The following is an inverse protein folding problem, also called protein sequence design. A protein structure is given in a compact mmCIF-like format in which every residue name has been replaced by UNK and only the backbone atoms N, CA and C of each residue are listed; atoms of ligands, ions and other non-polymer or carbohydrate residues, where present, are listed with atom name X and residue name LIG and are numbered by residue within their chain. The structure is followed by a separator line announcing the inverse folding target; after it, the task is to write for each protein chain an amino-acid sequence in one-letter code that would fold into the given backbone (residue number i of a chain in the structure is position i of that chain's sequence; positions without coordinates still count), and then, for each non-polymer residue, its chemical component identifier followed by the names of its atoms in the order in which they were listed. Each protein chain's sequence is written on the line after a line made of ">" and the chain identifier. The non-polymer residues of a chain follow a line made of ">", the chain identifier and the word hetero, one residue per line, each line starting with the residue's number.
data_IF_122373968412
#
_entry.id   IF_122373968412
#
_cell.length_a   1.000
_cell.length_b   1.000
_cell.length_c   1.000
_cell.angle_alpha   90.00
_cell.angle_beta   90.00
_cell.angle_gamma   90.00
#
_symmetry.space_group_name_H-M   'P 1'
#
loop_
_entity.id
_entity.type
_entity.pdbx_description
1 polymer ?
#
# COMPACT_ATOMS: atom_id res chain seq x y z
N UNK A 1 -23.49 23.83 25.89
CA UNK A 1 -22.76 25.39 24.91
C UNK A 1 -21.55 25.81 25.74
N UNK A 2 -20.07 24.75 25.84
CA UNK A 2 -19.07 25.54 26.23
C UNK A 2 -18.34 24.34 25.94
N UNK A 3 -18.07 23.77 24.70
CA UNK A 3 -16.80 23.23 24.49
C UNK A 3 -17.18 23.29 23.29
N UNK A 4 -17.01 24.55 22.76
CA UNK A 4 -16.46 25.22 21.27
C UNK A 4 -15.58 26.39 20.55
N UNK A 5 -14.24 25.87 21.73
CA UNK A 5 -13.53 26.50 21.61
C UNK A 5 -12.17 26.20 21.94
N UNK A 6 -11.62 25.17 21.52
CA UNK A 6 -10.28 24.09 21.19
C UNK A 6 -10.09 24.22 19.73
N UNK A 7 -10.75 25.18 18.83
CA UNK A 7 -9.68 24.67 17.81
C UNK A 7 -8.92 25.97 17.39
N UNK A 8 -7.29 25.68 17.93
CA UNK A 8 -6.16 26.33 17.61
C UNK A 8 -5.96 27.13 16.16
N UNK A 9 -6.11 27.95 16.10
CA UNK A 9 -5.26 29.33 15.22
C UNK A 9 -5.36 28.49 13.59
N UNK A 10 -6.45 28.27 13.09
CA UNK A 10 -6.57 28.02 11.39
C UNK A 10 -6.64 29.39 11.03
N UNK A 11 -4.99 29.32 9.94
CA UNK A 11 -5.08 30.23 9.30
C UNK A 11 -5.40 30.17 8.09
N UNK A 12 -6.29 30.72 7.65
CA UNK A 12 -6.86 30.98 6.46
C UNK A 12 -5.42 31.00 5.00
N UNK A 13 -5.46 29.65 4.93
CA UNK A 13 -4.51 29.59 3.70
C UNK A 13 -5.21 29.37 2.53
N UNK A 14 -4.69 30.89 1.31
CA UNK A 14 -5.64 30.32 0.17
C UNK A 14 -5.29 29.20 -0.51
N UNK A 15 -3.92 28.17 -0.57
CA UNK A 15 -3.63 27.24 -0.78
C UNK A 15 -2.83 26.59 0.11
N UNK A 16 -2.61 24.90 0.11
CA UNK A 16 -2.15 24.09 0.68
C UNK A 16 -1.63 23.18 -0.09
N UNK A 17 -0.35 22.58 0.47
CA UNK A 17 0.22 20.85 -0.05
C UNK A 17 -1.10 19.98 -0.19
N UNK A 18 -1.25 19.13 -0.89
CA UNK A 18 -1.98 18.14 -1.05
C UNK A 18 -1.08 16.85 -1.32
N UNK A 19 -1.55 15.34 -0.90
CA UNK A 19 -0.13 14.09 -1.20
C UNK A 19 -0.05 14.05 -2.17
N UNK A 20 -0.61 14.39 -3.31
CA UNK A 20 0.23 14.20 -5.06
C UNK A 20 1.37 14.63 -5.07
N UNK A 21 2.24 13.50 -5.77
CA UNK A 21 3.74 13.71 -5.53
C UNK A 21 3.90 13.21 -7.09
N UNK A 22 4.72 13.85 -8.23
CA UNK A 22 5.54 12.71 -9.33
C UNK A 22 6.65 12.33 -8.79
N UNK A 23 6.30 10.99 -9.43
CA UNK A 23 7.93 9.72 -9.33
C UNK A 23 8.39 10.28 -10.21
N UNK A 24 9.99 9.84 -10.02
CA UNK A 24 10.98 9.51 -10.87
C UNK A 24 10.39 9.01 -12.38
N UNK A 25 9.82 8.27 -12.37
CA UNK A 25 8.83 7.65 -13.39
C UNK A 25 8.05 8.77 -14.21
N UNK A 26 7.93 10.36 -14.07
CA UNK A 26 7.23 10.33 -14.66
C UNK A 26 5.46 10.29 -14.30
N UNK A 27 5.29 9.52 -13.61
CA UNK A 27 3.76 9.46 -13.27
C UNK A 27 3.24 10.13 -11.59
N UNK A 28 2.27 10.69 -11.85
CA UNK A 28 1.61 11.40 -10.52
C UNK A 28 1.39 9.92 -9.30
N UNK A 29 1.50 10.05 -8.16
CA UNK A 29 1.06 9.17 -7.04
C UNK A 29 0.95 10.07 -5.91
N UNK A 30 -0.62 9.57 -5.40
CA UNK A 30 -1.16 9.85 -4.06
C UNK A 30 -0.09 9.70 -2.67
N UNK A 31 0.24 10.37 -1.56
CA UNK A 31 1.00 10.07 -0.52
C UNK A 31 0.60 9.23 0.54
N UNK A 32 -0.65 8.64 0.33
CA UNK A 32 -1.31 7.51 1.03
C UNK A 32 -0.72 6.60 0.28
N UNK A 33 0.09 5.36 0.88
CA UNK A 33 0.61 4.26 -0.61
C UNK A 33 -0.10 2.87 -0.15
N UNK A 34 -1.93 3.39 0.77
CA UNK A 34 -2.88 1.90 0.54
C UNK A 34 -3.78 2.01 -0.88
N UNK A 35 -3.18 0.94 -1.40
CA UNK A 35 -4.17 0.90 -2.55
C UNK A 35 -5.56 0.20 -2.43
N UNK A 36 -5.64 -0.43 -1.41
CA UNK A 36 -6.82 -1.02 -0.59
C UNK A 36 -7.95 0.19 -0.10
N UNK A 37 -7.51 1.45 -0.07
CA UNK A 37 -7.98 2.50 0.48
C UNK A 37 -9.16 3.15 -0.60
N UNK A 38 -8.13 3.01 -1.82
CA UNK A 38 -9.01 3.90 -2.68
C UNK A 38 -10.24 2.86 -3.46
N UNK A 39 -11.29 3.05 -3.98
CA UNK A 39 -11.85 2.60 -5.36
C UNK A 39 -11.12 2.69 -6.24
N UNK A 40 -12.07 1.90 -7.34
CA UNK A 40 -11.65 2.17 -8.99
C UNK A 40 -11.44 3.26 -9.71
N UNK A 41 -10.62 3.88 -9.62
CA UNK A 41 -9.94 5.64 -10.63
C UNK A 41 -10.51 6.12 -10.14
N UNK A 42 -10.12 6.33 -8.30
CA UNK A 42 -10.08 7.15 -7.12
C UNK A 42 -8.49 8.07 -7.11
N UNK A 43 -7.32 6.58 -7.46
CA UNK A 43 -6.21 7.48 -7.50
C UNK A 43 -5.64 8.34 -8.86
N UNK A 44 -6.84 8.19 -9.86
CA UNK A 44 -6.64 8.63 -10.96
C UNK A 44 -7.39 10.34 -11.11
N UNK A 45 -7.88 10.47 -9.96
CA UNK A 45 -8.51 11.86 -10.45
C UNK A 45 -7.56 12.65 -9.89
N UNK A 46 -7.83 13.72 -11.14
CA UNK A 46 -6.63 15.33 -11.22
C UNK A 46 -8.27 16.34 -11.04
N UNK A 47 -7.54 17.67 -10.59
CA UNK A 47 -8.51 18.71 -10.92
C UNK A 47 -7.41 19.81 -11.07
N UNK A 48 -6.32 19.57 -12.58
CA UNK A 48 -5.34 20.39 -12.58
C UNK A 48 -6.22 22.26 -13.08
N UNK A 49 -5.70 22.84 -12.26
CA UNK A 49 -6.48 24.12 -12.82
C UNK A 49 -5.67 24.13 -14.56
N UNK A 50 -6.47 25.53 -15.01
CA UNK A 50 -6.39 25.50 -16.90
C UNK A 50 -4.81 26.15 -17.41
N UNK A 51 -4.56 25.50 -18.24
CA UNK A 51 -3.02 25.18 -18.16
C UNK A 51 -2.15 25.02 -17.72
N UNK A 52 -2.34 24.23 -16.50
CA UNK A 52 -0.85 23.24 -16.01
C UNK A 52 -0.54 22.80 -16.93
N UNK A 53 -1.47 21.42 -17.54
CA UNK A 53 -0.68 20.52 -18.45
C UNK A 53 0.17 21.32 -19.50
N UNK A 54 0.17 22.34 -19.70
CA UNK A 54 1.04 22.96 -20.82
C UNK A 54 2.30 23.37 -20.36
N UNK A 55 2.63 23.54 -19.73
CA UNK A 55 3.95 24.22 -18.59
C UNK A 55 4.78 23.05 -17.29
N UNK A 56 4.56 21.84 -18.08
CA UNK A 56 5.39 20.91 -17.31
C UNK A 56 6.88 21.02 -17.56
N UNK A 57 7.55 21.74 -16.39
CA UNK A 57 8.91 22.09 -16.07
C UNK A 57 8.89 20.99 -15.34
N UNK A 58 10.21 20.24 -15.49
CA UNK A 58 10.78 18.77 -15.41
C UNK A 58 11.13 18.65 -13.81
N UNK A 59 10.91 20.14 -13.05
CA UNK A 59 11.01 20.04 -11.42
C UNK A 59 10.13 20.22 -10.47
N UNK A 60 8.79 20.25 -11.32
CA UNK A 60 7.96 20.43 -10.36
C UNK A 60 7.06 19.47 -10.00
N UNK A 61 7.79 18.56 -8.77
CA UNK A 61 7.32 17.39 -8.97
C UNK A 61 6.24 17.14 -7.62
N UNK A 62 5.22 17.96 -6.79
CA UNK A 62 4.65 18.41 -5.64
C UNK A 62 3.61 19.02 -6.01
N UNK A 63 2.57 18.78 -5.40
CA UNK A 63 0.96 19.54 -6.12
C UNK A 63 0.49 20.48 -4.85
N UNK A 64 -0.09 21.56 -4.83
CA UNK A 64 -0.83 22.34 -3.99
C UNK A 64 -2.05 22.27 -5.00
N UNK A 65 -3.35 22.83 -3.60
CA UNK A 65 -4.43 22.98 -3.95
C UNK A 65 -5.02 23.93 -3.75
N UNK A 66 -5.58 25.11 -4.09
CA UNK A 66 -5.91 26.36 -3.97
C UNK A 66 -7.35 26.43 -3.28
N UNK A 67 -8.02 27.40 -2.95
CA UNK A 67 -9.29 27.28 -1.84
C UNK A 67 -10.64 26.94 -3.02
N UNK A 68 -9.98 27.01 -4.07
CA UNK A 68 -11.30 26.62 -5.23
C UNK A 68 -10.99 24.84 -5.68
N UNK A 69 -10.15 24.46 -4.77
CA UNK A 69 -9.72 22.40 -5.41
C UNK A 69 -8.96 22.44 -6.46
N UNK A 70 -8.56 23.72 -7.25
CA UNK A 70 -7.94 23.80 -8.39
C UNK A 70 -6.40 23.27 -8.10
N UNK A 71 -5.65 21.74 -8.49
CA UNK A 71 -4.56 21.53 -8.69
C UNK A 71 -3.49 22.29 -9.50
N UNK A 72 -2.39 22.95 -8.72
CA UNK A 72 -1.19 23.31 -9.37
C UNK A 72 0.28 22.29 -9.21
N UNK A 73 1.02 22.18 -10.34
CA UNK A 73 2.64 21.80 -9.82
C UNK A 73 3.12 22.49 -8.99
N UNK A 74 4.47 22.40 -8.43
CA UNK A 74 5.44 23.46 -7.51
C UNK A 74 6.24 22.28 -6.98
N UNK A 75 7.22 23.29 -6.72
CA UNK A 75 8.71 22.51 -6.24
C UNK A 75 8.50 22.15 -5.09
N UNK A 76 9.01 20.70 -4.30
CA UNK A 76 8.82 20.36 -3.35
C UNK A 76 9.21 20.85 -1.74
N UNK A 77 9.91 21.66 -2.28
CA UNK A 77 11.16 22.63 -1.28
C UNK A 77 10.52 24.14 -0.78
N UNK A 78 9.19 24.30 -1.30
CA UNK A 78 8.49 25.58 -0.77
C UNK A 78 7.62 25.58 0.81
N UNK A 79 7.89 26.59 1.48
CA UNK A 79 7.07 25.89 3.10
C UNK A 79 6.03 26.85 2.52
N UNK A 80 5.28 25.96 3.03
CA UNK A 80 3.52 25.73 2.80
C UNK A 80 2.81 25.31 4.05
N UNK A 81 1.43 25.73 4.14
CA UNK A 81 0.48 25.26 4.99
C UNK A 81 0.35 23.63 4.19
N UNK A 82 0.04 22.82 4.96
CA UNK A 82 -0.23 21.55 4.47
C UNK A 82 -1.66 21.01 4.58
N UNK A 83 -2.24 19.85 4.09
CA UNK A 83 -3.63 19.00 4.72
C UNK A 83 -2.86 17.85 4.88
N UNK A 84 -3.39 17.33 6.34
CA UNK A 84 -3.51 16.30 7.00
C UNK A 84 -4.75 15.65 6.81
N UNK A 85 -4.44 14.30 6.40
CA UNK A 85 -5.82 12.94 6.33
C UNK A 85 -5.47 11.98 7.99
N UNK A 86 -6.42 12.77 8.58
CA UNK A 86 -6.53 11.37 10.21
C UNK A 86 -7.62 10.71 9.92
N UNK A 87 -8.34 10.68 9.08
CA UNK A 87 -9.51 8.97 7.93
C UNK A 87 -10.75 9.48 9.62
N UNK A 88 -11.11 10.17 10.00
CA UNK A 88 -12.28 10.62 11.08
C UNK A 88 -13.46 11.16 9.84
N UNK A 89 -14.57 10.46 9.69
CA UNK A 89 -15.87 11.00 9.11
C UNK A 89 -16.56 12.02 9.34
N UNK A 90 -17.12 12.88 8.63
CA UNK A 90 -18.20 13.46 8.87
C UNK A 90 -19.35 13.52 8.98
N UNK A 91 -20.49 14.11 9.67
CA UNK A 91 -22.09 13.30 9.72
C UNK A 91 -22.84 13.34 8.64
N UNK A 92 -22.32 14.33 7.72
CA UNK A 92 -23.15 14.32 6.34
C UNK A 92 -23.22 12.81 5.36
N UNK A 93 -21.75 12.16 5.34
CA UNK A 93 -21.73 11.00 4.54
C UNK A 93 -22.54 9.95 5.27
N UNK A 94 -23.50 10.06 6.72
CA UNK A 94 -24.18 8.75 6.90
C UNK A 94 -25.24 8.25 6.78
N UNK A 95 -25.71 9.41 5.16
CA UNK A 95 -27.65 9.61 4.91
C UNK A 95 -27.55 8.97 3.76
N UNK A 96 -26.92 7.51 2.49
CA UNK A 96 -27.84 6.90 1.80
C UNK A 96 -27.90 5.34 2.25
N UNK A 97 -29.22 5.45 2.38
CA UNK A 97 -29.70 4.15 2.65
C UNK A 97 -29.29 2.43 1.96
N UNK A 98 -28.33 2.59 2.06
CA UNK A 98 -27.99 0.85 0.77
C UNK A 98 -27.06 0.16 1.92
N UNK A 99 -27.63 -0.84 2.43
CA UNK A 99 -26.78 -1.94 2.86
C UNK A 99 -25.86 -2.37 2.15
N UNK A 100 -24.52 -2.18 1.82
CA UNK A 100 -23.65 -2.88 1.06
C UNK A 100 -22.65 -4.23 2.21
N UNK A 101 -23.12 -5.18 2.68
CA UNK A 101 -22.59 -6.29 2.91
C UNK A 101 -21.62 -6.49 2.69
N UNK A 102 -20.10 -6.70 3.24
CA UNK A 102 -18.44 -7.03 2.73
C UNK A 102 -18.22 -8.17 3.57
N UNK A 103 -18.25 -8.99 2.97
CA UNK A 103 -17.22 -10.42 3.61
C UNK A 103 -16.23 -10.53 2.84
N UNK A 104 -14.91 -10.39 3.77
CA UNK A 104 -13.70 -10.21 3.72
C UNK A 104 -12.93 -11.80 3.72
N UNK A 105 -12.53 -12.03 2.22
CA UNK A 105 -11.33 -13.77 2.48
C UNK A 105 -10.32 -13.20 1.92
N UNK A 106 -9.36 -13.61 2.50
CA UNK A 106 -7.86 -13.86 2.61
C UNK A 106 -7.96 -15.23 2.47
N UNK A 107 -6.95 -15.14 1.00
CA UNK A 107 -6.37 -16.83 0.19
C UNK A 107 -5.00 -16.72 0.64
N UNK A 108 -4.26 -17.59 1.28
CA UNK A 108 -2.89 -17.30 1.12
C UNK A 108 -2.69 -18.83 1.50
N UNK A 109 -1.49 -19.39 -0.10
CA UNK A 109 -1.03 -20.59 -0.37
C UNK A 109 -0.48 -21.25 0.97
N UNK A 110 -0.43 -22.81 1.44
CA UNK A 110 -0.38 -23.08 2.31
C UNK A 110 1.09 -22.42 2.83
N UNK A 111 1.14 -22.69 4.53
CA UNK A 111 2.25 -22.25 5.46
C UNK A 111 1.85 -21.31 6.25
N UNK A 112 2.18 -21.15 7.04
CA UNK A 112 1.80 -20.46 8.55
C UNK A 112 1.10 -18.92 8.62
N UNK A 113 -0.37 -19.23 9.14
CA UNK A 113 -0.71 -18.51 9.04
C UNK A 113 -0.85 -16.71 8.66
N UNK A 114 -0.27 -16.34 9.24
CA UNK A 114 0.54 -14.73 9.94
C UNK A 114 1.70 -14.34 9.07
N UNK A 115 2.59 -15.38 8.33
CA UNK A 115 3.77 -14.95 7.72
C UNK A 115 3.61 -14.09 6.62
N UNK A 116 3.59 -13.05 6.90
CA UNK A 116 3.73 -11.74 5.33
C UNK A 116 4.64 -11.88 4.60
N UNK A 117 6.02 -12.28 4.72
CA UNK A 117 6.90 -12.11 3.75
C UNK A 117 7.11 -13.61 3.71
N UNK A 118 7.36 -14.29 2.90
CA UNK A 118 8.28 -15.56 2.64
C UNK A 118 9.71 -15.43 1.78
N UNK A 119 10.34 -16.18 2.42
CA UNK A 119 12.10 -16.52 1.62
C UNK A 119 12.23 -17.10 0.69
N UNK A 120 12.22 -17.19 -0.19
CA UNK A 120 12.46 -18.47 -1.50
C UNK A 120 14.01 -18.50 -1.70
N UNK A 121 14.28 -19.82 -1.67
CA UNK A 121 15.73 -19.85 -1.36
C UNK A 121 15.81 -20.63 -2.56
N UNK A 122 15.28 -20.45 -3.74
CA UNK A 122 15.85 -20.69 -4.96
C UNK A 122 16.59 -19.19 -5.81
N UNK A 123 18.22 -19.75 -6.12
CA UNK A 123 19.10 -18.22 -6.74
C UNK A 123 18.34 -17.99 -8.31
N UNK A 124 17.96 -16.64 -8.59
CA UNK A 124 17.53 -16.20 -9.40
C UNK A 124 17.76 -14.97 -9.77
N UNK A 125 18.14 -14.54 -10.93
CA UNK A 125 18.48 -13.04 -10.91
C UNK A 125 17.28 -12.21 -10.65
N UNK A 126 17.60 -11.02 -10.45
CA UNK A 126 16.41 -9.93 -9.95
C UNK A 126 15.09 -9.84 -10.59
N UNK A 127 15.42 -9.99 -11.60
CA UNK A 127 14.76 -9.84 -13.02
C UNK A 127 13.79 -11.17 -13.00
N UNK A 128 14.13 -12.31 -12.78
CA UNK A 128 13.53 -13.97 -12.86
C UNK A 128 12.90 -13.80 -11.64
N UNK A 129 13.51 -13.52 -10.58
CA UNK A 129 12.99 -13.21 -8.71
C UNK A 129 11.66 -12.33 -8.90
N UNK A 130 11.58 -11.38 -9.26
CA UNK A 130 10.28 -10.87 -9.72
C UNK A 130 9.25 -11.23 -10.18
N UNK A 131 9.80 -11.61 -11.70
CA UNK A 131 8.95 -12.57 -12.62
C UNK A 131 7.76 -13.55 -12.08
N UNK A 132 8.80 -14.58 -11.22
CA UNK A 132 7.99 -15.61 -10.30
C UNK A 132 7.65 -15.15 -9.27
N UNK A 133 7.61 -14.26 -8.43
CA UNK A 133 6.40 -13.87 -7.40
C UNK A 133 5.31 -12.79 -8.15
N UNK A 134 5.59 -12.88 -9.40
CA UNK A 134 4.59 -12.44 -10.12
C UNK A 134 3.47 -13.11 -10.78
N UNK A 135 3.99 -14.51 -11.17
CA UNK A 135 3.58 -15.85 -11.61
C UNK A 135 2.95 -16.28 -10.40
N UNK A 136 3.18 -16.15 -8.83
CA UNK A 136 2.47 -16.57 -8.14
C UNK A 136 1.73 -16.05 -7.11
N UNK A 137 1.29 -14.85 -8.20
CA UNK A 137 -0.21 -13.35 -7.70
C UNK A 137 0.55 -12.96 -6.75
N UNK A 138 2.14 -12.41 -6.36
CA UNK A 138 2.47 -12.00 -5.44
C UNK A 138 3.13 -10.89 -6.09
N UNK A 139 4.33 -10.45 -5.22
CA UNK A 139 5.61 -9.06 -5.69
C UNK A 139 7.06 -9.07 -4.64
N UNK A 140 8.07 -8.71 -4.99
CA UNK A 140 8.94 -8.40 -4.50
C UNK A 140 8.51 -7.67 -3.29
N UNK A 141 9.57 -7.73 -1.85
CA UNK A 141 8.75 -7.06 -0.98
C UNK A 141 9.35 -5.63 -1.75
N UNK A 142 8.86 -4.83 -0.78
CA UNK A 142 8.74 -3.80 -0.59
C UNK A 142 8.87 -3.06 0.99
N UNK A 143 10.09 -2.47 2.17
CA UNK A 143 9.80 -2.00 3.13
C UNK A 143 9.05 -0.80 3.69
N UNK A 144 8.58 -0.73 4.55
CA UNK A 144 7.90 0.64 4.36
C UNK A 144 8.37 1.51 5.79
N UNK A 145 8.61 0.48 6.60
CA UNK A 145 9.41 1.01 7.97
C UNK A 145 10.50 0.15 8.35
N UNK A 146 10.87 0.36 9.60
CA UNK A 146 11.90 0.02 10.46
C UNK A 146 11.17 -1.51 10.77
N UNK A 147 10.27 -1.43 11.22
CA UNK A 147 9.36 -2.79 12.11
C UNK A 147 9.36 -3.86 11.01
N UNK A 148 9.07 -3.35 9.61
CA UNK A 148 8.94 -4.52 8.38
C UNK A 148 10.39 -4.84 8.15
N UNK A 149 11.12 -4.31 8.28
CA UNK A 149 12.53 -4.58 7.87
C UNK A 149 13.00 -5.80 8.75
N UNK A 150 12.77 -5.53 10.21
CA UNK A 150 13.35 -6.13 11.32
C UNK A 150 12.11 -7.92 11.21
N UNK A 151 11.72 -7.09 10.83
CA UNK A 151 10.70 -9.12 10.28
C UNK A 151 11.07 -9.44 9.47
N UNK A 152 11.24 -8.83 8.43
CA UNK A 152 11.86 -9.45 7.19
C UNK A 152 13.65 -9.86 7.36
N UNK A 153 13.77 -9.00 8.75
CA UNK A 153 15.60 -9.38 8.61
C UNK A 153 15.79 -11.12 9.63
N UNK A 154 14.39 -11.66 10.56
CA UNK A 154 14.46 -12.48 10.70
C UNK A 154 14.37 -13.90 10.18
N UNK A 155 14.02 -13.68 8.72
CA UNK A 155 14.04 -14.78 8.07
C UNK A 155 15.10 -15.22 6.93
N UNK A 156 15.92 -14.72 7.06
CA UNK A 156 17.47 -14.71 6.50
C UNK A 156 18.16 -15.64 7.34
N UNK A 157 18.88 -16.63 6.92
CA UNK A 157 19.63 -17.18 7.46
C UNK A 157 20.92 -16.68 7.60
N UNK A 158 22.04 -16.34 8.52
CA UNK A 158 23.15 -15.79 8.51
C UNK A 158 24.18 -15.71 7.36
N UNK A 159 24.82 -14.29 6.65
CA UNK A 159 25.68 -14.56 5.75
C UNK A 159 25.08 -15.46 4.48
N UNK A 160 23.78 -14.73 4.12
CA UNK A 160 22.93 -14.37 2.93
C UNK A 160 22.65 -13.43 2.41
N UNK A 161 22.88 -13.15 0.67
CA UNK A 161 22.41 -12.27 0.19
C UNK A 161 21.11 -12.31 0.12
N UNK A 162 19.97 -11.62 0.20
CA UNK A 162 18.61 -11.76 -0.30
C UNK A 162 18.06 -10.77 -1.55
N UNK A 163 17.43 -10.96 -2.00
CA UNK A 163 16.96 -9.94 -2.96
C UNK A 163 15.67 -9.64 -2.61
N UNK A 164 15.53 -8.03 -2.42
CA UNK A 164 14.28 -7.32 -2.07
C UNK A 164 13.67 -6.42 -3.26
N UNK A 165 12.80 -5.75 -2.98
CA UNK A 165 12.11 -5.09 -4.61
C UNK A 165 12.43 -3.64 -4.58
N UNK A 166 13.75 -3.39 -4.24
CA UNK A 166 14.06 -2.08 -4.41
C UNK A 166 15.26 -1.99 -5.67
N UNK A 167 15.09 -1.67 -6.41
CA UNK A 167 15.90 -1.24 -8.04
C UNK A 167 15.92 0.20 -8.45
N UNK A 168 17.17 0.19 -9.35
CA UNK A 168 17.40 1.50 -9.93
C UNK A 168 16.02 2.22 -10.81
N UNK A 169 16.51 3.39 -11.03
CA UNK A 169 15.73 4.38 -11.61
C UNK A 169 14.97 4.82 -9.80
N UNK A 170 16.24 6.14 -9.52
CA UNK A 170 15.49 6.90 -8.07
C UNK A 170 15.46 5.62 -7.15
N UNK A 171 16.11 4.49 -7.08
CA UNK A 171 16.05 3.58 -6.15
C UNK A 171 13.88 3.14 -5.57
N UNK A 172 13.57 3.18 -6.47
CA UNK A 172 11.95 2.79 -6.93
C UNK A 172 11.57 1.08 -5.92
N UNK A 173 10.71 0.90 -5.33
CA UNK A 173 9.91 -0.42 -5.08
C UNK A 173 9.75 -1.44 -6.83
N UNK A 174 9.92 -1.88 -6.82
CA UNK A 174 9.18 -2.91 -7.95
C UNK A 174 7.10 -2.91 -7.67
N UNK A 175 7.16 -3.27 -6.30
CA UNK A 175 5.42 -3.16 -6.19
C UNK A 175 4.75 -1.72 -6.04
N UNK A 176 5.53 -1.24 -6.75
CA UNK A 176 5.44 0.82 -6.34
C UNK A 176 5.23 1.43 -5.63
N UNK A 177 5.44 1.20 -4.31
CA UNK A 177 5.42 1.34 -3.16
C UNK A 177 6.17 2.92 -2.81
N UNK A 178 5.49 4.09 -2.49
CA UNK A 178 6.48 4.85 -2.29
C UNK A 178 7.14 5.18 -0.98
N UNK A 179 7.35 4.09 0.02
CA UNK A 179 8.23 4.29 1.04
C UNK A 179 9.57 4.84 0.71
N UNK A 180 9.90 5.96 1.30
CA UNK A 180 11.15 6.40 1.49
C UNK A 180 12.23 6.06 2.69
N UNK A 181 11.88 4.70 3.35
CA UNK A 181 12.48 3.72 4.11
C UNK A 181 13.73 3.43 3.29
N UNK A 182 15.70 3.93 4.17
CA UNK A 182 16.25 3.26 3.47
C UNK A 182 16.82 2.57 4.59
N UNK A 183 17.42 1.44 4.39
CA UNK A 183 18.65 1.04 5.51
C UNK A 183 19.64 0.38 4.93
N UNK A 184 20.40 1.17 4.09
CA UNK A 184 21.75 0.86 3.36
C UNK A 184 22.60 1.22 4.53
N UNK A 185 23.94 0.36 3.91
CA UNK A 185 24.95 0.11 4.35
C UNK A 185 26.04 1.14 4.36
N UNK A 186 26.95 1.35 5.20
CA UNK A 186 28.06 2.41 4.97
C UNK A 186 28.22 2.77 3.72
N UNK A 187 27.99 3.61 2.85
CA UNK A 187 28.79 4.28 1.59
C UNK A 187 27.73 3.61 0.46
N UNK A 188 26.75 3.04 0.76
CA UNK A 188 26.02 3.05 -0.05
C UNK A 188 24.65 4.07 -0.53
N UNK A 189 24.00 3.78 -1.41
CA UNK A 189 24.32 3.36 -2.58
C UNK A 189 25.86 3.97 -3.08
N UNK A 190 26.97 2.79 -3.85
CA UNK A 190 27.52 3.41 -4.35
C UNK A 190 27.96 3.33 -6.21
N UNK A 191 27.09 3.16 -6.98
CA UNK A 191 26.61 3.00 -8.12
C UNK A 191 27.25 1.86 -8.90
N UNK A 192 27.84 0.83 -7.82
CA UNK A 192 28.65 -0.40 -8.66
C UNK A 192 27.06 -1.58 -8.94
N UNK A 193 26.08 -1.57 -8.80
CA UNK A 193 25.15 -2.16 -9.15
C UNK A 193 23.60 -1.26 -9.16
N UNK A 194 22.75 -2.26 -9.53
CA UNK A 194 21.20 -1.39 -9.95
C UNK A 194 19.85 -2.14 -8.82
N UNK A 195 20.38 -3.56 -8.52
CA UNK A 195 19.26 -4.60 -7.61
C UNK A 195 20.01 -4.38 -6.14
N UNK A 196 19.14 -4.48 -5.20
CA UNK A 196 19.71 -4.31 -4.05
C UNK A 196 18.93 -5.21 -2.97
N UNK A 197 19.90 -6.11 -2.78
CA UNK A 197 20.01 -6.80 -1.35
C UNK A 197 20.31 -6.82 0.11
N UNK A 198 19.37 -7.36 0.79
CA UNK A 198 19.70 -7.79 2.24
C UNK A 198 20.87 -8.47 2.75
N UNK A 199 22.04 -8.24 3.00
CA UNK A 199 22.69 -8.69 3.70
C UNK A 199 22.28 -9.28 4.88
N UNK A 200 22.62 -10.31 5.57
CA UNK A 200 22.65 -10.39 7.07
C UNK A 200 23.87 -10.40 7.63
N UNK A 201 24.98 -10.18 7.62
CA UNK A 201 26.36 -9.94 8.12
C UNK A 201 26.13 -9.10 9.22
N UNK A 202 26.77 -9.16 10.35
CA UNK A 202 26.12 -8.46 11.91
C UNK A 202 25.29 -7.26 12.37
N UNK A 203 25.34 -6.25 11.05
CA UNK A 203 24.85 -4.85 10.60
C UNK A 203 24.06 -5.13 10.19
N UNK A 204 23.16 -5.79 9.45
CA UNK A 204 21.94 -6.52 8.79
C UNK A 204 21.25 -5.65 7.72
N UNK A 205 22.33 -5.00 7.29
CA UNK A 205 21.94 -3.40 6.09
C UNK A 205 22.10 -3.76 4.82
N UNK A 206 21.99 -2.97 3.97
CA UNK A 206 21.76 -3.39 2.42
C UNK A 206 22.70 -2.67 1.30
N UNK A 207 22.39 -3.47 0.62
CA UNK A 207 23.61 -3.76 -0.44
C UNK A 207 23.60 -3.30 -1.54
N UNK A 208 23.92 -2.74 -2.79
CA UNK A 208 23.78 -2.63 -4.33
C UNK A 208 24.57 -4.17 -5.26
N UNK A 209 24.14 -4.81 -5.66
CA UNK A 209 24.49 -5.92 -6.15
C UNK A 209 24.32 -5.53 -8.03
N UNK A 210 24.87 -6.53 -9.02
CA UNK A 210 24.77 -6.34 -10.35
C UNK A 210 23.53 -7.44 -10.07
N UNK A 211 22.49 -6.80 -11.39
CA UNK A 211 20.78 -7.94 -10.85
C UNK A 211 21.33 -8.88 -11.73
N UNK A 212 22.11 -9.34 -12.38
CA UNK A 212 22.39 -10.53 -12.52
C UNK A 212 22.86 -11.74 -12.04
N UNK A 213 23.41 -11.11 -10.64
CA UNK A 213 23.49 -12.38 -9.43
C UNK A 213 22.77 -12.85 -9.43
N UNK A 214 22.73 -14.48 -9.22
CA UNK A 214 21.79 -15.29 -8.73
C UNK A 214 21.70 -15.87 -7.23
N UNK A 215 20.75 -15.14 -6.42
CA UNK A 215 20.55 -14.63 -5.12
C UNK A 215 18.81 -15.37 -4.92
N UNK A 216 18.65 -16.07 -3.69
CA UNK A 216 17.43 -16.12 -2.75
C UNK A 216 16.41 -14.95 -3.18
N UNK A 217 15.02 -14.85 -2.32
CA UNK A 217 14.70 -13.64 -2.65
C UNK A 217 13.35 -13.29 -1.44
N UNK A 218 13.10 -12.19 -1.54
CA UNK A 218 11.86 -12.42 -0.61
C UNK A 218 10.53 -12.19 -1.26
N UNK A 219 9.43 -13.00 -1.23
CA UNK A 219 8.08 -12.48 -1.81
C UNK A 219 6.91 -11.68 -0.88
N UNK A 220 6.66 -11.06 -1.23
CA UNK A 220 5.03 -10.15 -0.11
C UNK A 220 4.34 -11.16 -0.34
N UNK A 221 3.47 -11.77 0.42
CA UNK A 221 2.66 -12.36 0.81
C UNK A 221 1.26 -11.43 0.30
N UNK A 222 0.56 -11.13 -0.67
CA UNK A 222 -0.50 -10.09 -0.68
C UNK A 222 -2.14 -10.61 -0.26
N UNK A 223 -2.17 -10.07 0.92
CA UNK A 223 -3.95 -10.45 1.40
C UNK A 223 -4.85 -10.57 0.48
N UNK A 224 -5.11 -11.15 -0.45
CA UNK A 224 -6.31 -11.11 -1.43
C UNK A 224 -7.85 -10.88 -0.36
N UNK A 225 -8.43 -9.80 -1.05
CA UNK A 225 -9.49 -9.71 -0.06
C UNK A 225 -10.84 -9.80 -1.13
N UNK A 226 -11.13 -10.94 -0.95
CA UNK A 226 -12.27 -10.86 -2.11
C UNK A 226 -13.91 -10.18 -0.99
N UNK A 227 -14.49 -9.26 -1.93
CA UNK A 227 -15.44 -8.98 -0.96
C UNK A 227 -16.81 -9.33 -1.89
N UNK A 228 -17.91 -9.72 -1.07
CA UNK A 228 -18.94 -10.26 -1.24
C UNK A 228 -20.17 -9.38 -1.39
N UNK A 229 -20.86 -8.90 -1.91
CA UNK A 229 -22.26 -8.03 -1.76
C UNK A 229 -23.71 -8.92 -1.80
N UNK A 230 -24.02 -9.08 -0.18
CA UNK A 230 -25.47 -9.60 -0.26
C UNK A 230 -26.42 -8.65 0.14
N UNK A 231 -27.54 -9.06 -1.09
CA UNK A 231 -29.07 -8.18 -1.63
C UNK A 231 -29.65 -8.91 -0.67
N UNK A 232 -30.43 -8.08 0.54
CA UNK A 232 -31.44 -9.20 1.51
C UNK A 232 -31.88 -7.73 1.36
N UNK A 233 -33.41 -8.33 1.47
CA UNK A 233 -34.90 -7.40 1.87
C UNK A 233 -34.79 -7.70 3.73
N UNK A 234 -34.44 -8.10 4.08
CA UNK A 234 -34.23 -8.10 5.48
C UNK A 234 -32.74 -6.90 5.87
N UNK A 235 -33.07 -6.41 7.26
CA UNK A 235 -31.88 -6.17 7.83
C UNK A 235 -30.69 -6.95 8.34
N UNK A 236 -29.34 -5.95 7.71
CA UNK A 236 -28.47 -7.20 8.15
C UNK A 236 -28.54 -6.77 9.31
N UNK A 237 -28.50 -6.37 10.09
CA UNK A 237 -28.35 -6.40 11.57
C UNK A 237 -28.66 -7.59 12.25
N UNK A 238 -29.90 -8.11 11.47
CA UNK A 238 -30.42 -9.47 11.98
C UNK A 238 -29.25 -10.14 12.49
N UNK A 239 -29.03 -11.11 13.41
CA UNK A 239 -28.20 -12.08 14.04
C UNK A 239 -28.63 -13.18 13.31
N UNK A 240 -29.71 -13.62 13.40
CA UNK A 240 -29.97 -14.96 12.73
C UNK A 240 -29.69 -14.98 11.10
N UNK A 241 -29.51 -13.38 10.57
CA UNK A 241 -29.63 -13.71 9.06
C UNK A 241 -28.21 -13.96 9.00
N UNK A 242 -27.79 -12.76 9.64
CA UNK A 242 -25.78 -12.88 9.66
C UNK A 242 -25.26 -14.00 9.92
N UNK A 243 -25.87 -15.25 10.98
CA UNK A 243 -25.44 -16.62 11.55
C UNK A 243 -25.63 -17.58 10.11
N UNK A 244 -26.70 -17.38 9.36
CA UNK A 244 -27.09 -18.72 8.79
C UNK A 244 -26.05 -17.61 7.26
N UNK A 245 -25.79 -16.87 6.65
CA UNK A 245 -25.33 -16.48 5.88
C UNK A 245 -23.60 -16.99 6.00
N UNK A 246 -23.11 -16.65 7.04
CA UNK A 246 -22.09 -17.13 7.93
C UNK A 246 -21.51 -18.65 7.72
N UNK A 247 -22.13 -19.39 8.62
CA UNK A 247 -22.54 -20.84 8.36
C UNK A 247 -22.19 -21.32 7.04
N UNK A 248 -23.64 -20.52 5.75
CA UNK A 248 -23.20 -21.21 4.65
C UNK A 248 -22.18 -20.94 3.78
N UNK A 249 -21.48 -19.70 4.22
CA UNK A 249 -20.00 -19.46 3.40
C UNK A 249 -19.10 -20.34 3.92
N UNK A 250 -18.75 -20.57 5.33
CA UNK A 250 -18.56 -21.53 5.69
C UNK A 250 -18.29 -22.83 5.69
N UNK A 251 -19.39 -23.25 5.59
CA UNK A 251 -19.53 -25.13 4.36
C UNK A 251 -19.00 -25.18 3.28
N UNK A 252 -19.10 -23.72 2.01
CA UNK A 252 -18.81 -23.71 0.77
C UNK A 252 -17.54 -23.81 0.68
N UNK A 253 -16.63 -22.90 1.47
CA UNK A 253 -15.64 -23.15 1.97
C UNK A 253 -14.64 -24.67 2.12
N UNK A 254 -15.23 -25.49 3.14
CA UNK A 254 -15.11 -26.50 3.52
C UNK A 254 -15.45 -27.38 1.70
N UNK A 255 -16.12 -27.34 1.88
CA UNK A 255 -16.25 -28.24 0.35
C UNK A 255 -15.18 -28.03 -0.40
N UNK A 256 -14.58 -26.51 -1.09
CA UNK A 256 -13.89 -25.78 -1.62
C UNK A 256 -12.51 -26.49 -0.98
N UNK A 257 -11.91 -27.14 0.25
CA UNK A 257 -10.77 -27.46 0.76
C UNK A 257 -10.72 -25.92 0.95
N UNK A 258 -11.32 -25.23 1.50
CA UNK A 258 -10.62 -23.75 1.76
C UNK A 258 -10.43 -23.20 3.16
N UNK A 259 -11.12 -23.81 3.85
CA UNK A 259 -11.59 -23.30 5.72
C UNK A 259 -10.62 -23.38 6.03
N UNK A 260 -9.37 -23.95 6.13
CA UNK A 260 -8.22 -24.03 6.65
C UNK A 260 -7.12 -22.54 6.53
N UNK A 261 -7.63 -21.90 5.41
CA UNK A 261 -6.89 -20.93 4.93
C UNK A 261 -7.69 -19.79 4.82
N UNK A 262 -8.58 -19.75 5.07
CA UNK A 262 -9.53 -18.67 4.79
C UNK A 262 -10.27 -18.07 6.27
N UNK A 263 -9.93 -16.87 6.87
CA UNK A 263 -10.91 -16.29 7.88
C UNK A 263 -11.60 -15.42 7.47
N UNK A 264 -13.47 -15.45 7.86
CA UNK A 264 -14.01 -14.74 7.46
C UNK A 264 -14.61 -13.97 8.70
N UNK A 265 -14.72 -13.00 8.03
CA UNK A 265 -15.22 -11.70 9.00
C UNK A 265 -16.44 -11.10 8.53
N UNK A 266 -17.43 -11.20 9.22
CA UNK A 266 -18.81 -10.23 8.99
C UNK A 266 -18.23 -8.70 9.71
N UNK A 267 -18.14 -7.66 8.64
CA UNK A 267 -18.12 -6.48 8.63
C UNK A 267 -19.59 -5.98 7.73
N UNK A 268 -20.11 -4.80 8.52
CA UNK A 268 -21.39 -4.17 8.88
C UNK A 268 -20.62 -2.67 8.66
N UNK A 269 -20.61 -2.09 7.37
CA UNK A 269 -20.45 -1.04 7.20
C UNK A 269 -22.22 -0.38 6.81
N UNK A 270 -22.61 0.80 8.05
CA UNK A 270 -23.01 1.92 7.16
C UNK A 270 -23.35 2.26 5.80
N UNK A 271 -22.25 2.87 5.22
CA UNK A 271 -22.19 3.52 4.37
C UNK A 271 -21.55 3.04 2.92
N UNK A 272 -21.99 2.05 2.80
CA UNK A 272 -21.80 0.91 1.62
C UNK A 272 -20.10 1.47 0.43
N UNK A 273 -19.20 1.53 1.57
CA UNK A 273 -17.83 1.86 0.74
C UNK A 273 -16.98 0.70 1.53
N UNK A 274 -16.30 0.19 0.91
CA UNK A 274 -15.54 -0.71 0.22
C UNK A 274 -14.13 -1.34 0.79
#
# INVERSE_FOLDING_TARGET
>A
MEELFRLDNFTYTTSAWIGLKKSGSKRWRWALADPEFYKEGETEYRNWAPNEEAVFLDFEDCVMMDSSGQFYSTYCFTIRSFMCYDGEYSAEDILSEEVSILILFSLLGQGDNNQKYVLVNEAKSWRDAQSYCRQHHTELVSMRNEDENLQIQQLIPAGHYVYIGLFKDNYVWSDNSMSSFRNWDSNQPDGSGECVTQLLRDDRLWDVQTCSTHQPFFLRKKRQILKIAVKSHQEASDLQLKTAIMAKLQQKLKELGMAFYTKLEWRMTTNGRV
#
